data_IF_783288210848
#
_entry.id   IF_783288210848
#
_cell.length_a   1.000
_cell.length_b   1.000
_cell.length_c   1.000
_cell.angle_alpha   90.00
_cell.angle_beta   90.00
_cell.angle_gamma   90.00
#
_symmetry.space_group_name_H-M   'P 1'
#
loop_
_entity.id
_entity.type
_entity.pdbx_description
1 polymer ?
#
# COMPACT_ATOMS: atom_id res chain seq x y z
N UNK A 1 -64.61 -16.68 11.95
CA UNK A 1 -64.37 -15.63 10.55
C UNK A 1 -64.01 -14.34 11.87
N UNK A 2 -62.14 -14.46 11.63
CA UNK A 2 -61.33 -13.08 11.73
C UNK A 2 -60.23 -13.15 11.35
N UNK A 3 -59.83 -11.68 10.15
CA UNK A 3 -59.26 -12.06 9.35
C UNK A 3 -57.88 -11.83 9.42
N UNK A 4 -56.46 -12.71 8.94
CA UNK A 4 -54.98 -12.65 8.84
C UNK A 4 -54.97 -11.07 8.44
N UNK A 5 -54.25 -10.08 10.22
CA UNK A 5 -53.16 -9.38 9.57
C UNK A 5 -52.18 -9.49 9.14
N UNK A 6 -51.63 -9.35 7.90
CA UNK A 6 -50.48 -9.60 7.23
C UNK A 6 -49.58 -8.67 7.84
N UNK A 7 -48.56 -8.63 8.58
CA UNK A 7 -47.44 -7.34 9.47
C UNK A 7 -46.64 -6.88 8.36
N UNK A 8 -46.16 -5.58 8.04
CA UNK A 8 -45.53 -4.85 6.89
C UNK A 8 -43.61 -5.41 6.78
N UNK A 9 -43.68 -6.20 5.25
CA UNK A 9 -42.17 -6.00 5.26
C UNK A 9 -41.27 -5.03 5.00
N UNK A 10 -40.37 -5.07 6.28
CA UNK A 10 -39.61 -3.88 6.49
C UNK A 10 -38.57 -4.40 5.14
N UNK A 11 -38.50 -3.49 4.54
CA UNK A 11 -37.38 -3.03 3.53
C UNK A 11 -35.98 -2.90 3.90
N UNK A 12 -35.67 -3.84 3.27
CA UNK A 12 -34.08 -4.32 4.19
C UNK A 12 -33.06 -2.46 3.49
N UNK A 13 -32.67 -1.36 4.19
CA UNK A 13 -32.24 -0.64 3.26
C UNK A 13 -30.58 -0.80 2.89
N UNK A 14 -30.87 -1.18 1.70
CA UNK A 14 -29.58 -1.41 0.93
C UNK A 14 -28.57 -0.67 1.44
N UNK A 15 -27.22 -0.81 2.49
CA UNK A 15 -26.29 -0.16 2.41
C UNK A 15 -25.68 -0.12 1.17
N UNK A 16 -25.53 1.25 1.03
CA UNK A 16 -24.41 1.66 0.14
C UNK A 16 -23.00 1.50 0.42
N UNK A 17 -22.47 0.62 -0.45
CA UNK A 17 -21.30 0.44 0.09
C UNK A 17 -20.15 1.62 -0.52
N UNK A 18 -19.00 1.40 0.53
CA UNK A 18 -17.64 2.22 0.04
C UNK A 18 -17.43 1.46 -1.51
N UNK A 19 -16.51 2.26 -2.60
CA UNK A 19 -16.40 1.61 -3.13
C UNK A 19 -15.15 1.99 -2.65
N UNK A 20 -14.50 0.93 -2.41
CA UNK A 20 -13.07 1.17 -2.74
C UNK A 20 -12.42 0.92 -3.77
N UNK A 21 -11.93 1.78 -4.32
CA UNK A 21 -11.01 1.74 -5.86
C UNK A 21 -10.59 0.70 -5.95
N UNK A 22 -11.05 -0.26 -6.88
CA UNK A 22 -10.67 -1.75 -7.36
C UNK A 22 -9.62 -2.15 -6.08
N UNK A 23 -9.88 -2.56 -4.69
CA UNK A 23 -9.10 -3.14 -3.66
C UNK A 23 -7.58 -3.83 -4.42
N UNK A 24 -6.86 -3.82 -5.01
CA UNK A 24 -5.64 -4.17 -5.00
C UNK A 24 -5.52 -5.61 -3.63
N UNK A 25 -6.83 -5.44 -2.95
CA UNK A 25 -6.66 -7.01 -2.52
C UNK A 25 -6.24 -8.28 -3.44
N UNK A 26 -5.69 -8.12 -4.53
CA UNK A 26 -4.87 -8.89 -5.78
C UNK A 26 -3.68 -8.13 -5.97
N UNK A 27 -2.58 -7.10 -5.60
CA UNK A 27 -2.09 -6.24 -6.30
C UNK A 27 -1.46 -5.91 -4.99
N UNK A 28 -1.90 -6.11 -3.55
CA UNK A 28 -0.50 -5.97 -2.50
C UNK A 28 0.33 -7.66 -2.92
N UNK A 29 1.42 -6.88 -2.85
CA UNK A 29 2.61 -8.12 -3.65
C UNK A 29 2.28 -9.71 -2.32
N UNK A 30 1.73 -9.48 -1.05
CA UNK A 30 0.81 -9.93 -0.97
C UNK A 30 1.12 -11.14 0.11
N UNK A 31 2.21 -10.74 0.94
CA UNK A 31 1.85 -12.12 2.22
C UNK A 31 1.98 -11.37 3.53
N UNK A 32 1.66 -9.68 3.72
CA UNK A 32 1.74 -8.54 4.97
C UNK A 32 1.73 -7.26 4.61
N UNK A 33 1.88 -7.10 5.92
CA UNK A 33 1.61 -5.38 6.48
C UNK A 33 2.74 -4.87 5.95
N UNK A 34 2.67 -3.63 4.56
CA UNK A 34 3.11 -2.70 3.86
C UNK A 34 2.26 -1.67 4.35
N UNK A 35 3.36 -0.67 4.15
CA UNK A 35 2.53 0.94 4.58
C UNK A 35 2.87 1.64 3.15
N UNK A 36 4.05 0.92 2.38
CA UNK A 36 3.96 1.49 1.20
C UNK A 36 4.36 0.12 0.08
N UNK A 37 4.24 0.78 -1.60
CA UNK A 37 4.00 -0.36 -2.19
C UNK A 37 4.50 -0.25 -3.58
N UNK A 38 5.84 0.41 -4.23
CA UNK A 38 6.15 0.49 -5.67
C UNK A 38 6.24 -0.02 -6.36
N UNK A 39 5.51 0.10 -8.37
CA UNK A 39 5.68 -1.18 -8.71
C UNK A 39 7.21 -0.88 -10.06
N UNK A 40 7.57 -1.74 -10.17
CA UNK A 40 8.81 -1.49 -11.16
C UNK A 40 8.55 -3.27 -11.87
N UNK A 41 9.59 -2.79 -13.05
CA UNK A 41 10.30 -3.72 -14.12
C UNK A 41 11.64 -3.99 -14.51
N UNK A 42 12.19 -4.72 -14.89
CA UNK A 42 13.46 -5.15 -14.98
C UNK A 42 13.18 -5.55 -16.85
N UNK A 43 13.87 -4.83 -17.91
CA UNK A 43 13.50 -5.15 -19.24
C UNK A 43 14.67 -5.75 -19.57
N UNK A 44 15.53 -5.90 -18.91
CA UNK A 44 17.10 -6.44 -19.41
C UNK A 44 17.29 -7.83 -18.77
N UNK A 45 18.08 -9.15 -19.12
CA UNK A 45 18.25 -10.40 -18.65
C UNK A 45 19.53 -9.46 -17.41
N UNK A 46 18.92 -9.95 -16.19
CA UNK A 46 20.21 -9.66 -15.21
C UNK A 46 19.85 -8.02 -15.05
N UNK A 47 19.66 -7.11 -15.51
CA UNK A 47 19.06 -5.60 -15.41
C UNK A 47 18.98 -5.48 -14.06
N UNK A 48 19.28 -4.54 -13.71
CA UNK A 48 19.08 -3.57 -12.12
C UNK A 48 18.35 -2.66 -12.40
N UNK A 49 17.15 -1.77 -11.60
CA UNK A 49 16.42 -1.05 -11.76
C UNK A 49 16.62 -0.66 -10.20
N UNK A 50 16.68 1.14 -10.58
CA UNK A 50 16.63 2.04 -8.87
C UNK A 50 15.18 2.28 -8.74
N UNK A 51 15.16 2.15 -7.66
CA UNK A 51 13.88 2.55 -6.79
C UNK A 51 13.82 3.51 -6.31
N UNK A 52 13.40 4.94 -5.95
CA UNK A 52 14.04 5.97 -4.95
C UNK A 52 12.39 5.94 -3.84
N UNK A 53 12.89 6.19 -2.95
CA UNK A 53 11.66 6.31 -1.36
C UNK A 53 12.52 7.47 -0.80
N UNK A 54 11.50 8.07 -0.18
CA UNK A 54 11.43 9.14 0.62
C UNK A 54 10.64 9.43 1.89
N UNK A 55 11.85 9.03 3.16
CA UNK A 55 11.39 9.58 4.40
C UNK A 55 11.11 10.97 4.66
N UNK A 56 10.00 11.24 5.54
CA UNK A 56 9.57 12.56 5.62
C UNK A 56 9.05 12.39 7.13
N UNK A 57 9.57 13.44 8.09
CA UNK A 57 9.42 13.11 9.63
C UNK A 57 8.10 13.69 9.94
N UNK A 58 6.88 14.44 8.84
CA UNK A 58 5.64 14.54 8.97
C UNK A 58 4.64 13.34 8.97
N UNK A 59 5.50 11.87 8.24
CA UNK A 59 4.97 11.07 8.22
C UNK A 59 5.67 9.93 8.75
N UNK A 60 6.84 9.69 9.74
CA UNK A 60 7.06 9.01 10.83
C UNK A 60 7.39 9.34 11.86
N UNK A 61 7.40 8.93 13.14
CA UNK A 61 7.58 9.05 14.70
C UNK A 61 8.43 7.92 15.06
N UNK A 62 9.51 8.68 15.22
CA UNK A 62 10.62 7.71 15.85
C UNK A 62 11.47 8.15 17.40
N UNK A 63 10.42 7.54 18.42
CA UNK A 63 11.08 7.83 19.68
C UNK A 63 12.45 8.11 20.11
N UNK A 64 13.02 6.86 19.77
CA UNK A 64 14.95 6.83 19.56
C UNK A 64 15.28 7.04 18.73
N UNK A 65 15.43 7.91 17.91
CA UNK A 65 16.13 8.32 16.84
C UNK A 65 16.37 7.61 16.56
N UNK A 66 16.40 6.54 15.77
CA UNK A 66 16.70 5.05 15.26
C UNK A 66 15.45 4.41 14.52
N UNK A 67 15.10 4.31 13.24
CA UNK A 67 14.18 3.41 12.42
C UNK A 67 14.90 2.71 11.81
N UNK A 68 14.13 1.01 11.89
CA UNK A 68 14.42 0.15 10.70
C UNK A 68 13.26 -0.09 9.45
N UNK A 69 13.85 0.11 7.99
CA UNK A 69 12.50 -0.36 6.82
C UNK A 69 12.67 -1.50 6.56
N UNK A 70 11.91 -2.28 6.72
CA UNK A 70 11.89 -3.47 5.96
C UNK A 70 11.25 -2.88 4.20
N UNK A 71 11.86 -4.02 3.84
CA UNK A 71 12.00 -3.59 1.89
C UNK A 71 12.06 -5.13 1.41
N UNK A 72 10.52 -5.49 1.04
CA UNK A 72 10.27 -6.61 0.43
C UNK A 72 10.29 -6.54 -1.31
N UNK A 73 10.62 -7.64 -2.22
CA UNK A 73 10.31 -7.38 -3.22
C UNK A 73 9.70 -8.93 -4.08
N UNK A 74 8.70 -8.92 -4.49
CA UNK A 74 8.32 -9.73 -5.43
C UNK A 74 7.68 -10.02 -6.39
N UNK A 75 8.06 -10.42 -7.39
CA UNK A 75 7.91 -10.55 -8.64
C UNK A 75 6.57 -11.28 -9.29
N UNK A 76 5.72 -9.83 -10.16
CA UNK A 76 4.90 -10.76 -10.86
C UNK A 76 4.34 -12.10 -11.02
N UNK A 77 2.83 -12.80 -10.39
CA UNK A 77 2.92 -13.77 -10.19
C UNK A 77 3.05 -14.88 -11.99
N UNK A 78 2.28 -13.84 -12.78
CA UNK A 78 2.46 -14.29 -14.03
C UNK A 78 3.55 -14.30 -15.11
N UNK A 79 4.78 -13.75 -13.84
CA UNK A 79 6.10 -13.64 -14.90
C UNK A 79 7.09 -14.86 -14.09
N UNK A 80 8.66 -15.09 -15.27
CA UNK A 80 9.31 -15.69 -14.52
C UNK A 80 10.58 -14.83 -13.72
N UNK A 81 10.25 -13.58 -13.45
CA UNK A 81 11.34 -12.85 -12.68
C UNK A 81 11.73 -13.46 -11.15
N UNK A 82 12.93 -13.17 -11.67
CA UNK A 82 13.58 -13.51 -10.11
C UNK A 82 14.59 -12.25 -9.06
N UNK A 83 13.48 -11.78 -8.89
CA UNK A 83 13.92 -10.29 -8.17
C UNK A 83 14.82 -10.16 -6.90
N UNK A 84 16.19 -9.94 -6.70
CA UNK A 84 16.98 -9.55 -5.84
C UNK A 84 17.58 -8.05 -5.20
N UNK A 85 16.74 -8.21 -4.01
CA UNK A 85 17.52 -6.87 -3.41
C UNK A 85 19.25 -6.70 -3.09
N UNK A 86 19.72 -5.80 -4.05
CA UNK A 86 21.22 -5.83 -3.91
C UNK A 86 21.86 -5.04 -3.47
N UNK A 87 21.18 -3.68 -3.23
CA UNK A 87 21.79 -2.53 -2.08
C UNK A 87 20.39 -1.67 -2.19
N UNK A 88 20.84 -1.11 -0.31
CA UNK A 88 19.75 -0.39 -0.51
C UNK A 88 21.21 1.08 0.02
N UNK A 89 20.80 2.24 -0.45
CA UNK A 89 21.85 3.36 -0.23
C UNK A 89 21.17 4.58 -0.16
N UNK A 90 22.12 5.21 0.99
CA UNK A 90 21.62 6.73 1.35
C UNK A 90 21.81 7.71 0.50
N UNK A 91 21.28 8.89 0.50
CA UNK A 91 21.24 10.02 -0.29
C UNK A 91 22.90 10.25 -0.98
N UNK A 92 23.84 10.09 0.07
CA UNK A 92 25.18 10.55 -0.77
C UNK A 92 25.56 9.20 -1.41
N UNK A 93 24.64 8.17 -1.65
CA UNK A 93 25.41 7.10 -2.15
C UNK A 93 26.18 5.91 -1.50
N UNK A 94 25.75 6.23 -0.16
CA UNK A 94 26.40 5.16 0.92
C UNK A 94 25.89 3.97 0.90
N UNK A 95 26.36 2.72 0.66
CA UNK A 95 25.19 1.65 1.10
C UNK A 95 25.17 1.42 2.87
N UNK A 96 23.74 1.45 2.66
CA UNK A 96 23.32 1.21 4.39
C UNK A 96 23.46 -0.74 4.50
N UNK A 97 24.29 -0.54 5.87
CA UNK A 97 25.00 -2.16 5.95
C UNK A 97 23.23 -2.98 6.22
N UNK A 98 22.75 -3.98 5.25
CA UNK A 98 21.66 -5.05 5.57
C UNK A 98 22.38 -5.69 6.73
N UNK A 99 21.41 -5.70 7.86
CA UNK A 99 21.13 -6.77 8.61
C UNK A 99 20.22 -7.96 8.10
N UNK A 100 20.95 -9.02 7.75
CA UNK A 100 19.85 -9.93 6.98
C UNK A 100 19.35 -9.77 6.13
N UNK A 101 19.20 -10.49 4.57
CA UNK A 101 19.34 -11.22 3.44
C UNK A 101 18.26 -12.18 3.09
N UNK A 102 17.22 -12.24 4.12
CA UNK A 102 16.36 -12.91 3.30
C UNK A 102 16.12 -13.50 2.06
N UNK A 103 16.90 -14.24 1.02
CA UNK A 103 16.71 -15.57 0.03
C UNK A 103 15.57 -16.38 0.62
N UNK A 104 14.65 -16.04 0.27
CA UNK A 104 13.50 -17.03 0.79
C UNK A 104 13.40 -18.27 0.03
N UNK A 105 13.85 -19.40 0.96
CA UNK A 105 13.66 -20.92 0.51
C UNK A 105 12.74 -21.40 -0.41
N UNK A 106 13.08 -21.89 -1.29
CA UNK A 106 12.11 -22.30 -2.14
C UNK A 106 11.07 -23.82 -1.85
N UNK A 107 12.07 -24.32 -0.53
CA UNK A 107 11.90 -25.57 -0.20
C UNK A 107 10.31 -25.24 0.88
N UNK A 108 10.38 -24.23 1.30
CA UNK A 108 9.30 -23.48 2.21
C UNK A 108 7.96 -23.63 1.33
N UNK A 109 7.06 -24.98 1.40
CA UNK A 109 5.91 -24.96 0.43
C UNK A 109 4.69 -24.39 1.64
N UNK A 110 4.49 -23.07 1.25
CA UNK A 110 3.28 -22.34 0.93
C UNK A 110 2.79 -21.15 0.49
N UNK A 111 1.74 -21.04 -0.14
CA UNK A 111 1.30 -21.01 -1.67
C UNK A 111 0.59 -19.26 -1.42
N UNK A 112 1.53 -18.25 -0.27
CA UNK A 112 0.77 -17.04 -0.25
C UNK A 112 1.86 -15.93 0.15
N UNK A 113 2.99 -16.27 -0.30
CA UNK A 113 4.22 -15.03 -0.70
C UNK A 113 4.36 -15.05 -2.36
N UNK A 114 3.04 -15.74 -2.91
CA UNK A 114 2.50 -16.06 -3.85
C UNK A 114 3.33 -17.18 -4.25
N UNK A 115 2.77 -18.14 -5.37
CA UNK A 115 3.67 -19.00 -6.10
C UNK A 115 4.69 -18.38 -7.26
N UNK A 116 5.41 -17.76 -6.68
CA UNK A 116 6.22 -17.31 -7.18
C UNK A 116 7.64 -17.15 -6.60
N UNK A 117 8.24 -18.11 -8.08
CA UNK A 117 9.87 -18.50 -8.07
C UNK A 117 10.83 -17.34 -7.47
N UNK A 118 10.52 -16.41 -6.72
CA UNK A 118 11.32 -15.22 -6.42
C UNK A 118 10.93 -14.13 -5.71
N UNK A 119 11.57 -13.90 -4.96
CA UNK A 119 11.50 -12.74 -3.72
C UNK A 119 12.78 -12.68 -2.88
N UNK A 120 12.68 -11.41 -2.62
CA UNK A 120 13.81 -10.84 -1.20
C UNK A 120 13.13 -10.26 -0.63
N UNK A 121 14.00 -10.19 0.79
CA UNK A 121 13.70 -9.36 1.75
C UNK A 121 14.80 -8.56 2.35
N UNK A 122 14.80 -7.66 2.86
CA UNK A 122 16.03 -6.94 3.84
C UNK A 122 15.70 -5.63 4.91
N UNK A 123 16.28 -5.92 5.59
CA UNK A 123 15.93 -4.56 6.81
C UNK A 123 17.26 -3.76 6.60
N UNK A 124 17.02 -2.79 6.60
CA UNK A 124 17.36 -1.40 6.45
C UNK A 124 17.30 -0.42 7.69
N UNK A 125 18.76 -0.09 8.72
CA UNK A 125 18.80 0.58 9.37
C UNK A 125 19.15 2.27 9.01
N UNK A 126 17.96 2.94 8.86
CA UNK A 126 17.82 4.11 8.72
C UNK A 126 18.79 4.85 9.21
N UNK A 127 20.04 5.33 9.49
CA UNK A 127 21.25 6.43 10.20
C UNK A 127 21.03 7.94 9.99
N UNK A 128 20.81 8.04 8.54
CA UNK A 128 20.46 9.65 8.17
C UNK A 128 19.12 9.84 7.96
N UNK A 129 18.50 10.04 8.91
CA UNK A 129 16.72 10.00 9.17
C UNK A 129 16.98 11.98 9.14
N UNK A 130 15.96 12.66 8.55
CA UNK A 130 16.03 14.07 8.14
C UNK A 130 15.35 14.44 9.64
N UNK A 131 16.25 15.19 10.68
CA UNK A 131 15.81 16.13 11.73
C UNK A 131 15.12 17.34 11.26
N UNK A 132 14.94 17.69 10.55
CA UNK A 132 13.73 18.81 9.83
C UNK A 132 12.69 18.51 9.17
N UNK A 133 11.56 18.60 9.76
CA UNK A 133 10.44 18.17 8.42
C UNK A 133 10.19 19.15 7.34
N UNK A 134 11.46 19.54 7.05
CA UNK A 134 11.11 20.97 5.82
C UNK A 134 12.49 20.07 4.58
N UNK A 135 12.91 19.07 5.14
CA UNK A 135 13.86 18.28 4.47
C UNK A 135 14.11 17.01 4.63
N UNK A 136 12.71 16.37 3.56
CA UNK A 136 12.64 15.14 3.19
C UNK A 136 13.89 14.36 2.64
N UNK A 137 14.28 13.26 2.88
CA UNK A 137 15.40 12.42 2.79
C UNK A 137 15.42 11.26 1.74
N UNK A 138 15.94 11.27 0.63
CA UNK A 138 15.76 10.21 -0.18
C UNK A 138 16.43 9.03 -0.24
N UNK A 139 16.22 8.21 -0.11
CA UNK A 139 16.97 6.65 -0.56
C UNK A 139 17.05 5.78 -1.51
N UNK A 140 17.52 5.53 -2.09
CA UNK A 140 17.77 4.25 -2.78
C UNK A 140 17.86 2.80 -3.20
N UNK A 141 16.58 1.95 -3.61
CA UNK A 141 16.82 0.64 -3.65
C UNK A 141 16.84 0.08 -4.54
N UNK A 142 18.10 -0.76 -4.94
CA UNK A 142 18.82 -0.94 -6.60
C UNK A 142 17.73 -3.05 -6.01
N UNK A 143 17.41 -3.35 -7.51
CA UNK A 143 16.94 -4.52 -7.79
C UNK A 143 16.92 -4.99 -8.53
N UNK A 144 17.82 -6.32 -8.53
CA UNK A 144 18.55 -6.88 -9.90
C UNK A 144 17.58 -8.21 -10.14
N UNK A 145 17.32 -8.86 -11.62
CA UNK A 145 17.11 -9.37 -11.85
C UNK A 145 18.06 -11.05 -11.47
N UNK A 146 17.84 -12.10 -11.47
CA UNK A 146 18.97 -13.49 -11.64
C UNK A 146 18.53 -14.05 -12.26
N UNK A 147 19.55 -14.99 -12.36
CA UNK A 147 19.29 -15.93 -13.67
C UNK A 147 18.45 -15.69 -14.98
N UNK A 148 19.05 -14.83 -15.41
CA UNK A 148 18.37 -14.05 -16.93
C UNK A 148 17.33 -13.78 -16.91
N UNK A 149 16.52 -13.66 -15.77
CA UNK A 149 15.87 -13.22 -16.09
C UNK A 149 15.13 -11.81 -16.14
N UNK A 150 13.82 -11.02 -16.96
CA UNK A 150 12.83 -10.18 -16.61
C UNK A 150 11.62 -10.57 -16.33
N UNK A 151 10.88 -8.75 -16.31
CA UNK A 151 9.72 -8.67 -15.99
C UNK A 151 9.11 -7.95 -14.99
N UNK A 152 7.79 -7.51 -14.72
CA UNK A 152 7.35 -7.05 -13.07
C UNK A 152 7.80 -7.23 -12.25
N UNK A 153 7.86 -6.24 -11.25
CA UNK A 153 7.78 -6.89 -9.27
C UNK A 153 7.16 -5.39 -8.80
N UNK A 154 6.74 -6.10 -7.67
CA UNK A 154 6.17 -4.91 -6.40
C UNK A 154 7.66 -4.91 -5.56
N UNK A 155 7.60 -3.67 -5.03
CA UNK A 155 9.18 -3.17 -4.01
C UNK A 155 7.72 -3.01 -2.71
N UNK A 156 7.29 -3.56 -1.78
CA UNK A 156 7.26 -3.53 -0.41
C UNK A 156 7.64 -3.00 0.41
N UNK A 157 7.25 -1.81 1.23
CA UNK A 157 7.79 -1.29 2.32
C UNK A 157 7.37 -1.57 3.60
N UNK A 158 7.50 -1.96 4.94
CA UNK A 158 7.03 -2.14 5.73
C UNK A 158 7.91 -1.75 7.21
N UNK A 159 7.03 -2.28 8.33
CA UNK A 159 7.90 -1.70 9.80
C UNK A 159 8.11 -2.62 10.54
N UNK A 160 9.56 -3.21 10.23
CA UNK A 160 9.81 -4.19 11.16
C UNK A 160 9.11 -3.83 12.40
N UNK A 161 8.10 -5.68 12.67
CA UNK A 161 7.62 -5.79 14.36
C UNK A 161 6.26 -4.67 14.33
N UNK A 162 5.31 -4.74 13.12
CA UNK A 162 4.54 -3.91 12.86
C UNK A 162 3.65 -5.17 12.71
N UNK A 163 3.07 -6.18 13.68
CA UNK A 163 2.68 -7.41 13.17
C UNK A 163 1.28 -7.48 13.29
N UNK A 164 0.67 -6.55 13.83
CA UNK A 164 -1.09 -5.98 13.45
C UNK A 164 -1.37 -5.67 12.34
N UNK A 165 -0.26 -4.70 11.72
CA UNK A 165 -0.28 -4.07 10.46
C UNK A 165 -1.24 -2.37 10.98
N UNK A 166 -1.58 -1.61 11.91
CA UNK A 166 -1.69 -0.65 12.15
C UNK A 166 -0.99 0.39 11.80
N UNK A 167 0.66 0.52 11.58
CA UNK A 167 1.00 1.59 11.63
C UNK A 167 2.31 1.54 11.86
N UNK A 168 2.16 0.90 13.27
CA UNK A 168 2.60 1.69 14.81
C UNK A 168 3.33 0.22 15.57
N UNK A 169 4.77 -0.16 15.45
CA UNK A 169 5.34 -0.72 16.58
C UNK A 169 4.92 -0.73 18.04
N UNK A 170 4.25 -1.38 18.37
CA UNK A 170 3.88 -1.30 19.96
C UNK A 170 4.35 -2.47 20.84
N UNK A 171 3.27 -2.27 22.17
CA UNK A 171 3.26 -3.87 22.76
C UNK A 171 2.62 -4.71 22.52
N UNK A 172 1.50 -4.55 21.87
CA UNK A 172 0.71 -5.34 21.38
C UNK A 172 2.01 -5.82 20.27
N UNK A 173 1.90 -5.10 19.07
CA UNK A 173 3.05 -6.10 18.08
C UNK A 173 3.91 -7.10 19.08
N UNK A 174 4.82 -6.62 20.00
CA UNK A 174 5.48 -7.77 20.70
C UNK A 174 5.02 -8.49 21.45
N UNK A 175 3.70 -8.50 22.13
CA UNK A 175 3.15 -9.60 22.42
C UNK A 175 2.70 -11.00 21.35
N UNK A 176 1.98 -10.23 20.56
CA UNK A 176 1.62 -10.87 19.04
C UNK A 176 2.95 -11.56 18.66
N UNK A 177 4.39 -11.29 18.46
CA UNK A 177 5.37 -11.37 18.17
C UNK A 177 5.96 -12.85 18.69
N UNK A 178 5.91 -12.96 20.25
CA UNK A 178 6.31 -13.35 21.08
C UNK A 178 5.37 -14.49 21.18
N UNK A 179 4.51 -14.87 21.05
CA UNK A 179 3.12 -15.70 21.02
C UNK A 179 3.48 -16.75 20.06
N UNK A 180 4.09 -16.11 19.12
CA UNK A 180 3.97 -17.16 17.67
C UNK A 180 5.93 -17.39 18.14
N UNK A 181 6.25 -17.30 18.62
CA UNK A 181 7.31 -17.71 18.54
C UNK A 181 8.11 -19.26 18.42
N UNK A 182 9.07 -19.63 17.60
CA UNK A 182 9.06 -21.06 17.55
C UNK A 182 8.01 -21.93 16.51
N UNK A 183 7.91 -20.79 15.48
CA UNK A 183 6.71 -21.56 14.44
C UNK A 183 7.22 -20.87 13.10
N UNK A 184 6.96 -21.51 12.02
CA UNK A 184 7.93 -21.48 10.65
C UNK A 184 6.35 -21.18 9.88
N UNK A 185 7.21 -20.72 9.10
CA UNK A 185 6.05 -20.76 7.82
C UNK A 185 5.63 -22.04 7.58
N UNK A 186 4.20 -22.04 7.23
CA UNK A 186 3.80 -23.47 6.77
C UNK A 186 3.05 -24.35 7.77
N UNK A 187 3.42 -24.08 8.90
CA UNK A 187 2.13 -23.85 10.39
C UNK A 187 1.31 -22.91 10.41
N UNK A 188 0.48 -23.21 11.35
CA UNK A 188 -0.89 -23.09 11.09
C UNK A 188 -0.86 -22.11 12.38
N UNK A 189 -0.14 -21.46 12.99
CA UNK A 189 0.08 -20.52 13.61
C UNK A 189 1.32 -19.82 13.22
N UNK A 190 2.02 -19.47 12.34
CA UNK A 190 2.70 -18.74 11.76
C UNK A 190 2.02 -17.71 10.81
N UNK A 191 2.56 -16.75 11.34
CA UNK A 191 2.09 -15.37 10.85
C UNK A 191 3.38 -14.36 10.16
N UNK A 192 3.10 -14.34 8.79
CA UNK A 192 4.15 -13.45 8.20
C UNK A 192 4.49 -12.29 8.52
N UNK A 193 3.27 -11.32 9.23
CA UNK A 193 3.84 -10.06 9.79
C UNK A 193 4.69 -10.28 11.12
N UNK A 194 4.40 -11.12 11.72
CA UNK A 194 5.44 -11.09 12.98
C UNK A 194 6.45 -11.60 12.69
N UNK A 195 6.99 -12.64 11.18
CA UNK A 195 8.21 -12.83 11.12
C UNK A 195 8.06 -11.30 10.34
N UNK A 196 9.38 -10.52 11.11
CA UNK A 196 9.89 -9.57 11.22
C UNK A 196 11.03 -9.50 10.10
N UNK A 197 12.11 -10.35 10.02
CA UNK A 197 13.03 -10.63 8.91
C UNK A 197 12.37 -11.21 7.69
N UNK A 198 11.40 -11.51 7.83
CA UNK A 198 11.17 -12.62 6.75
C UNK A 198 11.89 -13.53 6.19
N UNK A 199 12.39 -14.52 7.35
CA UNK A 199 13.32 -15.50 7.10
C UNK A 199 12.48 -16.42 7.01
N UNK A 200 11.33 -16.81 6.91
CA UNK A 200 10.51 -18.20 7.35
C UNK A 200 10.46 -18.54 8.74
N UNK A 201 10.67 -18.02 9.26
CA UNK A 201 10.89 -18.31 10.79
C UNK A 201 10.73 -17.51 11.76
N UNK A 202 9.41 -17.65 12.89
CA UNK A 202 9.41 -16.29 14.39
C UNK A 202 10.58 -17.26 15.08
N UNK A 203 11.39 -16.23 15.61
CA UNK A 203 12.31 -16.50 16.58
C UNK A 203 12.65 -15.51 17.62
N UNK A 204 14.09 -15.00 18.44
CA UNK A 204 14.17 -14.61 18.99
C UNK A 204 14.69 -12.88 18.40
N UNK A 205 14.96 -13.27 17.21
CA UNK A 205 15.73 -12.11 16.05
C UNK A 205 14.58 -11.51 15.44
N UNK A 206 13.30 -11.97 15.40
CA UNK A 206 12.31 -11.04 15.06
C UNK A 206 11.85 -10.74 16.29
N UNK A 207 11.87 -10.81 17.70
CA UNK A 207 11.30 -9.77 19.24
C UNK A 207 12.49 -9.06 18.97
N UNK A 208 13.84 -9.13 18.45
CA UNK A 208 15.30 -8.30 18.35
C UNK A 208 14.32 -7.06 17.97
N UNK A 209 13.97 -7.15 16.60
CA UNK A 209 13.78 -6.08 15.28
C UNK A 209 12.79 -5.40 15.92
N UNK A 210 11.27 -6.08 16.52
CA UNK A 210 10.23 -5.22 16.99
C UNK A 210 10.60 -4.41 18.26
N UNK A 211 11.91 -4.82 18.70
CA UNK A 211 12.07 -4.45 20.10
C UNK A 211 12.96 -2.80 19.74
N UNK A 212 13.92 -2.77 18.65
CA UNK A 212 14.32 -1.85 18.22
C UNK A 212 13.48 -0.65 16.98
N UNK A 213 11.93 -1.02 16.71
CA UNK A 213 11.49 -0.31 16.46
C UNK A 213 10.54 0.30 17.40
N UNK A 214 10.52 -0.47 18.45
CA UNK A 214 9.48 0.16 19.61
C UNK A 214 9.03 1.43 19.38
N UNK A 215 7.89 1.98 19.12
CA UNK A 215 7.18 2.87 18.82
C UNK A 215 7.51 4.04 17.87
N UNK A 216 8.06 3.26 16.66
CA UNK A 216 7.91 3.81 15.75
C UNK A 216 6.57 3.79 14.59
N UNK A 217 6.03 4.69 14.12
CA UNK A 217 4.94 4.86 13.51
C UNK A 217 4.90 5.81 11.93
N UNK A 218 4.02 5.23 11.31
CA UNK A 218 3.93 5.50 10.19
C UNK A 218 2.84 6.35 9.40
N UNK A 219 2.23 7.42 8.61
CA UNK A 219 1.02 7.38 8.15
C UNK A 219 0.63 7.25 6.73
N UNK A 220 2.05 6.94 6.42
CA UNK A 220 1.85 6.33 4.69
C UNK A 220 0.66 5.54 4.64
N UNK A 221 0.10 5.39 3.51
CA UNK A 221 -0.53 3.85 3.50
C UNK A 221 -0.86 3.88 2.28
N UNK A 222 -1.07 2.09 1.73
CA UNK A 222 -0.54 1.57 0.44
C UNK A 222 -2.34 1.73 -0.28
N UNK A 223 -2.97 2.53 0.43
CA UNK A 223 -4.66 2.58 0.57
C UNK A 223 -5.40 3.85 0.09
N UNK A 224 -5.94 4.25 -0.82
CA UNK A 224 -6.54 5.06 -1.49
C UNK A 224 -8.32 4.59 -2.13
N UNK A 225 -9.61 5.34 -1.70
CA UNK A 225 -10.93 5.34 -1.54
C UNK A 225 -11.13 6.89 -2.14
N UNK A 226 -12.22 6.49 -2.94
CA UNK A 226 -12.67 7.19 -4.03
C UNK A 226 -14.34 7.09 -4.08
N UNK A 227 -15.18 7.70 -3.41
CA UNK A 227 -16.49 7.73 -3.33
C UNK A 227 -17.54 9.12 -3.94
N UNK A 228 -18.22 8.73 -4.71
CA UNK A 228 -19.33 9.67 -5.32
C UNK A 228 -19.90 9.81 -3.86
N UNK A 229 -20.10 11.56 -3.71
CA UNK A 229 -20.77 12.02 -3.04
C UNK A 229 -22.19 11.95 -2.93
N UNK A 230 -22.96 11.04 -2.35
CA UNK A 230 -24.34 10.47 -3.17
C UNK A 230 -25.46 12.12 -2.69
N UNK A 231 -24.87 12.97 -2.04
CA UNK A 231 -25.97 14.18 -1.86
C UNK A 231 -25.00 15.10 -3.04
N UNK A 232 -24.50 15.03 -3.47
CA UNK A 232 -24.17 15.87 -5.05
C UNK A 232 -24.68 15.71 -6.35
N UNK A 233 -25.70 14.22 -6.42
CA UNK A 233 -26.03 14.25 -7.71
C UNK A 233 -28.07 13.54 -7.00
N UNK A 234 -28.15 13.97 -8.54
CA UNK A 234 -29.56 13.87 -8.61
C UNK A 234 -30.20 12.57 -8.36
N UNK A 235 -29.74 11.43 -8.92
CA UNK A 235 -30.27 9.83 -8.96
C UNK A 235 -28.58 9.22 -8.45
N UNK A 236 -28.48 9.32 -7.07
CA UNK A 236 -27.77 8.05 -6.01
C UNK A 236 -27.87 7.03 -6.80
N UNK A 237 -28.50 6.16 -6.90
CA UNK A 237 -28.32 4.94 -7.04
C UNK A 237 -28.39 4.84 -8.20
N UNK A 238 -28.60 5.42 -9.51
CA UNK A 238 -27.95 5.69 -10.49
C UNK A 238 -26.84 6.26 -11.19
N UNK A 239 -26.37 6.83 -10.10
CA UNK A 239 -25.36 7.37 -10.22
C UNK A 239 -25.27 8.59 -11.22
N UNK A 240 -26.44 9.08 -11.61
CA UNK A 240 -26.77 10.27 -12.30
C UNK A 240 -26.96 11.17 -11.76
N UNK A 241 -26.86 12.50 -12.64
CA UNK A 241 -26.86 13.98 -12.18
C UNK A 241 -27.27 15.02 -13.32
N UNK A 242 -28.25 15.37 -13.28
CA UNK A 242 -28.38 16.97 -14.13
C UNK A 242 -27.50 18.18 -13.93
N UNK A 243 -26.73 18.27 -12.65
CA UNK A 243 -26.13 19.06 -12.69
C UNK A 243 -24.59 19.08 -13.81
N UNK A 244 -23.37 19.81 -14.13
CA UNK A 244 -22.47 19.53 -14.88
C UNK A 244 -21.60 19.44 -13.76
N UNK A 245 -21.78 19.10 -12.68
CA UNK A 245 -20.49 18.72 -11.63
C UNK A 245 -21.05 17.65 -10.83
N UNK A 246 -20.08 16.89 -10.45
CA UNK A 246 -20.32 16.04 -9.11
C UNK A 246 -18.81 15.89 -8.26
N UNK A 247 -19.49 15.60 -7.11
CA UNK A 247 -18.70 16.09 -5.76
C UNK A 247 -18.19 14.02 -5.33
N UNK A 248 -16.89 13.70 -4.95
CA UNK A 248 -16.16 12.92 -4.84
C UNK A 248 -15.48 13.23 -3.53
N UNK A 249 -15.66 12.33 -2.64
CA UNK A 249 -14.55 12.07 -1.15
C UNK A 249 -14.02 11.05 -1.05
N UNK A 250 -13.34 11.05 0.00
CA UNK A 250 -12.26 9.94 -0.01
C UNK A 250 -10.97 9.67 1.05
N UNK A 251 -10.19 8.62 1.16
CA UNK A 251 -9.37 8.90 2.29
C UNK A 251 -7.59 8.02 1.19
N UNK A 252 -6.40 8.85 1.61
CA UNK A 252 -5.30 8.82 1.15
C UNK A 252 -4.33 9.16 2.13
N UNK A 253 -2.84 8.50 2.00
CA UNK A 253 -2.20 9.29 2.87
C UNK A 253 -2.43 10.37 2.61
N UNK A 254 -1.99 10.98 4.05
CA UNK A 254 -2.03 12.59 4.51
C UNK A 254 -1.15 13.23 3.35
N UNK A 255 -1.42 14.26 3.02
CA UNK A 255 -0.94 15.40 2.03
C UNK A 255 -0.83 14.81 0.55
N UNK A 256 -1.44 13.23 0.41
CA UNK A 256 -1.30 13.05 -0.95
C UNK A 256 -1.65 13.90 -1.74
N UNK A 257 -0.81 13.91 -3.39
CA UNK A 257 -1.61 14.45 -3.86
C UNK A 257 -2.81 13.73 -5.15
N UNK A 258 -4.28 14.31 -5.09
CA UNK A 258 -5.25 13.16 -5.49
C UNK A 258 -5.82 13.96 -6.81
N UNK A 259 -5.37 12.91 -8.06
CA UNK A 259 -5.47 13.49 -9.81
C UNK A 259 -6.93 12.96 -10.23
N UNK A 260 -7.49 13.19 -10.92
CA UNK A 260 -9.12 12.77 -11.27
C UNK A 260 -9.15 13.28 -12.37
N UNK A 261 -8.53 12.24 -13.59
CA UNK A 261 -8.98 12.46 -15.11
C UNK A 261 -10.01 11.76 -15.61
N UNK A 262 -10.47 12.42 -16.38
CA UNK A 262 -12.05 11.50 -17.39
C UNK A 262 -11.70 10.87 -18.13
N UNK A 263 -11.74 9.20 -18.38
CA UNK A 263 -11.13 8.56 -19.03
C UNK A 263 -12.44 8.38 -20.04
N UNK A 264 -13.42 8.83 -20.04
CA UNK A 264 -14.97 9.28 -20.99
C UNK A 264 -14.54 9.70 -21.93
N UNK A 265 -13.66 11.21 -21.54
CA UNK A 265 -13.53 12.47 -22.20
C UNK A 265 -12.20 13.14 -21.96
N UNK A 266 -11.27 12.40 -22.73
CA UNK A 266 -9.38 12.93 -22.77
C UNK A 266 -9.44 14.24 -22.69
N UNK A 267 -9.94 15.32 -23.35
CA UNK A 267 -10.01 16.33 -23.93
C UNK A 267 -10.26 17.26 -22.34
N UNK A 268 -11.16 16.60 -21.66
CA UNK A 268 -11.62 17.28 -20.32
C UNK A 268 -10.39 17.56 -19.23
N UNK A 269 -10.35 19.14 -18.72
CA UNK A 269 -8.94 19.18 -17.76
C UNK A 269 -9.00 18.26 -16.58
N UNK A 270 -7.93 17.62 -16.30
CA UNK A 270 -7.54 16.84 -14.99
C UNK A 270 -7.82 18.11 -13.59
N UNK A 271 -8.47 17.48 -12.63
CA UNK A 271 -8.58 17.96 -11.44
C UNK A 271 -7.78 17.92 -10.16
N UNK A 272 -6.95 18.45 -9.65
CA UNK A 272 -6.38 17.67 -8.50
C UNK A 272 -7.22 18.44 -7.19
N UNK A 273 -6.35 17.57 -6.31
CA UNK A 273 -6.74 17.85 -4.99
C UNK A 273 -5.78 17.21 -3.90
N UNK A 274 -5.56 17.63 -2.53
CA UNK A 274 -4.78 17.55 -1.71
C UNK A 274 -5.58 17.01 -0.47
N UNK A 275 -4.86 15.62 -0.24
CA UNK A 275 -5.68 14.85 1.29
C UNK A 275 -5.11 15.90 2.07
N UNK A 276 -6.15 16.20 3.51
CA UNK A 276 -6.21 16.83 4.76
C UNK A 276 -4.87 16.15 5.30
N UNK A 277 -4.51 16.73 6.95
CA UNK A 277 -3.90 16.03 7.52
C UNK A 277 -4.31 14.97 8.20
N UNK A 278 -5.68 14.39 8.40
CA UNK A 278 -6.42 12.90 8.23
C UNK A 278 -6.49 12.34 7.19
N UNK A 279 -5.67 12.48 6.44
CA UNK A 279 -5.90 11.84 5.15
C UNK A 279 -7.11 11.94 4.28
N UNK A 280 -8.03 12.48 4.77
CA UNK A 280 -9.32 12.93 4.32
C UNK A 280 -9.03 13.81 2.94
N UNK A 281 -10.18 13.72 1.72
CA UNK A 281 -10.25 14.88 0.65
C UNK A 281 -11.36 15.09 0.22
N UNK A 282 -11.24 16.32 -0.43
CA UNK A 282 -13.11 16.24 -1.34
C UNK A 282 -12.67 16.89 -3.00
N UNK A 283 -12.97 16.23 -3.95
CA UNK A 283 -12.84 16.90 -5.08
C UNK A 283 -14.32 17.26 -5.79
N UNK A 284 -14.47 18.70 -6.75
CA UNK A 284 -15.28 18.31 -7.32
C UNK A 284 -14.95 18.65 -8.76
N UNK A 285 -15.13 17.83 -10.00
CA UNK A 285 -15.14 17.29 -10.75
C UNK A 285 -16.16 17.76 -11.85
N UNK A 286 -16.07 18.40 -12.84
CA UNK A 286 -16.87 18.44 -14.61
C UNK A 286 -17.55 17.53 -15.12
N UNK A 287 -18.57 17.43 -15.28
CA UNK A 287 -19.21 15.98 -15.54
C UNK A 287 -19.22 16.43 -17.54
N UNK A 288 -18.51 15.62 -18.52
CA UNK A 288 -19.16 15.78 -19.47
C UNK A 288 -20.68 15.18 -19.84
N UNK A 289 -21.56 15.30 -21.27
CA UNK A 289 -22.51 14.69 -21.07
C UNK A 289 -22.55 13.15 -21.60
N UNK A 290 -22.96 12.79 -20.96
CA UNK A 290 -23.19 11.48 -21.13
C UNK A 290 -22.42 10.83 -19.64
N UNK A 291 -21.55 9.17 -19.67
CA UNK A 291 -21.21 8.66 -18.91
C UNK A 291 -19.84 9.06 -18.49
N UNK A 292 -19.40 9.55 -17.72
CA UNK A 292 -18.15 10.01 -16.87
C UNK A 292 -17.59 8.89 -16.44
N UNK A 293 -16.55 8.45 -16.77
CA UNK A 293 -15.74 7.22 -15.92
C UNK A 293 -14.24 8.21 -15.60
N UNK A 294 -14.02 7.75 -14.37
CA UNK A 294 -12.64 9.24 -13.58
C UNK A 294 -11.56 7.70 -13.60
N UNK A 295 -10.47 8.24 -14.22
CA UNK A 295 -9.18 7.62 -13.19
C UNK A 295 -8.80 8.37 -12.83
N UNK A 296 -8.38 7.81 -10.74
CA UNK A 296 -7.80 8.80 -9.83
C UNK A 296 -6.61 8.21 -9.35
N UNK A 297 -5.70 9.30 -9.43
CA UNK A 297 -4.50 8.80 -9.26
C UNK A 297 -3.92 9.17 -7.82
N UNK A 298 -2.92 9.09 -7.01
CA UNK A 298 -2.94 8.97 -5.73
C UNK A 298 -1.06 9.46 -5.74
N UNK A 299 -0.73 10.56 -5.51
CA UNK A 299 0.92 10.60 -5.26
C UNK A 299 1.28 10.97 -3.78
N UNK A 300 2.09 9.99 -2.93
CA UNK A 300 2.42 10.61 -1.65
C UNK A 300 3.75 11.06 -1.54
N UNK A 301 4.32 11.70 -0.44
CA UNK A 301 5.39 11.98 -0.09
C UNK A 301 6.41 11.00 -0.39
N UNK A 302 6.29 9.35 0.22
CA UNK A 302 6.92 8.83 0.31
C UNK A 302 7.27 8.17 -1.53
N UNK A 303 7.20 8.73 -2.53
CA UNK A 303 7.01 8.00 -3.78
C UNK A 303 6.06 7.22 -4.29
N UNK A 304 5.18 7.10 -3.65
CA UNK A 304 4.28 5.66 -3.56
C UNK A 304 2.92 6.38 -4.60
N UNK A 305 2.49 5.75 -6.22
CA UNK A 305 1.96 6.00 -6.82
C UNK A 305 0.57 4.89 -6.93
N UNK A 306 -0.10 5.60 -6.37
CA UNK A 306 -1.70 4.53 -6.76
C UNK A 306 -2.72 4.95 -7.76
N UNK A 307 -3.35 4.20 -8.67
CA UNK A 307 -4.50 4.52 -9.39
C UNK A 307 -5.09 3.46 -9.98
N UNK A 308 -6.70 3.58 -10.14
CA UNK A 308 -7.46 3.18 -10.18
C UNK A 308 -8.77 3.72 -11.09
N UNK A 309 -9.70 3.00 -11.12
CA UNK A 309 -10.98 3.92 -12.06
C UNK A 309 -12.30 3.84 -11.13
N UNK A 310 -13.09 4.71 -11.02
CA UNK A 310 -14.26 4.81 -10.02
C UNK A 310 -15.50 4.75 -11.47
N UNK A 311 -16.36 3.68 -10.93
CA UNK A 311 -17.67 3.91 -11.67
C UNK A 311 -18.24 4.90 -12.20
N UNK A 312 -18.83 5.01 -13.36
CA UNK A 312 -19.41 6.44 -14.39
C UNK A 312 -20.23 6.80 -13.95
N UNK A 313 -20.51 8.01 -13.68
CA UNK A 313 -21.44 9.08 -13.31
C UNK A 313 -22.38 9.24 -14.42
N UNK A 314 -23.31 9.33 -14.90
CA UNK A 314 -23.89 10.02 -15.69
C UNK A 314 -24.79 11.17 -15.77
N UNK A 315 -24.31 12.38 -16.79
CA UNK A 315 -24.56 13.26 -17.01
C UNK A 315 -25.92 13.64 -17.99
N UNK A 316 -26.89 14.04 -17.30
CA UNK A 316 -27.88 14.60 -18.63
C UNK A 316 -28.80 15.55 -17.76
N UNK A 317 -28.32 16.68 -18.08
CA UNK A 317 -29.11 17.96 -18.10
C UNK A 317 -30.66 17.86 -18.03
#
# INVERSE_FOLDING_TARGET
MNPFKRAPRRRQQVQLCAEALETRQLLTGGAGNTFAIIPGTIDKPNGTVSVSFTLDQSHFTRPKGKVAIGIDVVADPSGSLKPLISSVTDPHGKIIPQTIHAIYDPHVKHRQVAGGKGTSAVISPIGSFPSDPSQPVTFTTQVQATGKTTGKFLLGFYLPGDANGDGKVDQTDLKLVRSLLGSKAGDKRYSFDADTNRDGRITATDVAYTKQNMGVTTTISPVIAANLDTSSVSNPAGRANNMPTARFTGTATPGAAITYANSSDPQQATISTTADTAGNYTVITPLSLGDNVFEVTSVDAFGQTIKGKIAGVTYKP
#
